data_IF_306797734117
#
_entry.id   IF_306797734117
#
_cell.length_a   1.000
_cell.length_b   1.000
_cell.length_c   1.000
_cell.angle_alpha   90.00
_cell.angle_beta   90.00
_cell.angle_gamma   90.00
#
_symmetry.space_group_name_H-M   'P 1'
#
loop_
_entity.id
_entity.type
_entity.pdbx_description
1 polymer ?
#
# COMPACT_ATOMS: atom_id res chain seq x y z
N UNK A 1 -33.28 -57.13 -17.76
CA UNK A 1 -32.52 -56.68 -16.52
C UNK A 1 -31.45 -56.22 -17.05
N UNK A 2 -31.58 -54.90 -16.99
CA UNK A 2 -30.44 -53.84 -17.68
C UNK A 2 -29.60 -53.51 -16.86
N UNK A 3 -28.46 -53.78 -17.37
CA UNK A 3 -26.82 -53.42 -16.46
C UNK A 3 -26.80 -51.97 -16.81
N UNK A 4 -26.61 -50.99 -16.01
CA UNK A 4 -26.28 -49.43 -16.11
C UNK A 4 -24.82 -49.85 -15.71
N UNK A 5 -24.15 -49.30 -16.48
CA UNK A 5 -22.83 -49.31 -16.88
C UNK A 5 -22.72 -47.76 -15.80
N UNK A 6 -22.47 -47.57 -14.69
CA UNK A 6 -22.00 -45.94 -13.93
C UNK A 6 -20.30 -45.73 -14.36
N UNK A 7 -20.71 -44.49 -15.27
CA UNK A 7 -19.47 -43.87 -15.89
C UNK A 7 -19.37 -42.65 -14.96
N UNK A 8 -17.78 -42.75 -14.00
CA UNK A 8 -17.62 -41.82 -13.37
C UNK A 8 -17.29 -41.11 -14.58
N UNK A 9 -17.18 -39.92 -14.36
CA UNK A 9 -17.25 -38.25 -14.87
C UNK A 9 -15.71 -38.21 -14.04
N UNK A 10 -14.56 -38.69 -13.95
CA UNK A 10 -13.77 -37.94 -13.31
C UNK A 10 -13.50 -36.44 -13.94
N UNK A 11 -14.52 -34.90 -13.31
CA UNK A 11 -14.40 -34.13 -13.63
C UNK A 11 -13.43 -33.01 -12.59
N UNK A 12 -11.96 -33.55 -12.85
CA UNK A 12 -11.21 -32.45 -12.43
C UNK A 12 -11.54 -31.14 -12.52
N UNK A 13 -12.45 -30.53 -11.52
CA UNK A 13 -12.56 -29.12 -11.48
C UNK A 13 -11.60 -28.83 -10.34
N UNK A 14 -10.56 -28.14 -11.00
CA UNK A 14 -9.34 -27.13 -10.29
C UNK A 14 -9.77 -25.99 -9.48
N UNK A 15 -10.44 -26.18 -8.36
CA UNK A 15 -11.14 -25.24 -7.23
C UNK A 15 -9.52 -25.08 -7.13
N UNK A 16 -8.68 -24.14 -7.39
CA UNK A 16 -7.73 -23.47 -6.30
C UNK A 16 -8.71 -22.87 -5.50
N UNK A 17 -8.55 -24.17 -4.71
CA UNK A 17 -8.92 -23.51 -2.91
C UNK A 17 -7.83 -22.71 -2.35
N UNK A 18 -7.17 -21.11 -2.84
CA UNK A 18 -6.76 -20.14 -1.98
C UNK A 18 -7.00 -20.68 -0.86
N UNK A 19 -6.42 -21.81 -0.06
CA UNK A 19 -6.78 -21.66 1.40
C UNK A 19 -6.46 -20.45 2.31
N UNK A 20 -7.43 -19.63 2.54
CA UNK A 20 -7.15 -18.54 3.25
C UNK A 20 -7.53 -19.27 4.87
N UNK A 21 -5.67 -19.30 5.47
CA UNK A 21 -6.01 -20.06 6.14
C UNK A 21 -5.81 -19.16 7.71
N UNK A 22 -6.98 -19.21 7.95
CA UNK A 22 -7.46 -18.32 9.28
C UNK A 22 -6.85 -18.70 10.58
N UNK A 23 -6.00 -17.70 10.85
CA UNK A 23 -5.45 -17.81 12.13
C UNK A 23 -4.22 -17.29 12.08
N UNK A 24 -3.61 -15.45 12.22
CA UNK A 24 -2.66 -14.75 13.04
C UNK A 24 -1.58 -14.80 12.41
N UNK A 25 -1.44 -14.70 10.48
CA UNK A 25 -0.03 -14.58 9.92
C UNK A 25 0.59 -13.19 10.16
N UNK A 26 -0.69 -11.83 10.12
CA UNK A 26 0.09 -10.76 10.11
C UNK A 26 -0.72 -10.08 10.29
N UNK A 27 -0.05 -8.89 10.88
CA UNK A 27 -0.92 -7.73 12.20
C UNK A 27 -0.54 -6.64 11.75
N UNK A 28 -1.08 -5.42 10.70
CA UNK A 28 -0.69 -4.01 10.98
C UNK A 28 -0.10 -3.53 12.09
N UNK A 29 -0.44 -3.34 12.82
CA UNK A 29 -0.07 -2.94 14.12
C UNK A 29 1.25 -2.96 14.89
N UNK A 30 2.46 -4.49 13.91
CA UNK A 30 3.10 -4.50 14.16
C UNK A 30 4.42 -4.17 13.21
N UNK A 31 3.61 -3.41 12.02
CA UNK A 31 4.21 -3.09 11.09
C UNK A 31 4.20 -1.68 11.02
N UNK A 32 4.94 -0.62 11.09
CA UNK A 32 4.86 1.28 10.98
C UNK A 32 4.96 1.40 9.45
N UNK A 33 3.68 1.83 9.21
CA UNK A 33 3.28 2.11 7.32
C UNK A 33 4.56 3.07 6.99
N UNK A 34 5.19 3.69 7.69
CA UNK A 34 5.80 4.72 7.23
C UNK A 34 7.26 3.81 6.37
N UNK A 35 7.76 2.16 6.85
CA UNK A 35 8.67 1.38 6.32
C UNK A 35 8.24 1.09 5.07
N UNK A 36 6.76 1.02 4.81
CA UNK A 36 6.57 0.68 3.68
C UNK A 36 6.07 1.82 2.42
N UNK A 37 6.12 2.51 2.27
CA UNK A 37 6.69 3.71 1.43
C UNK A 37 7.98 4.53 1.52
N UNK A 38 8.22 4.55 0.38
CA UNK A 38 9.90 5.68 0.14
C UNK A 38 9.39 6.34 -0.66
N UNK A 39 10.05 7.87 -0.23
CA UNK A 39 9.61 8.81 -0.63
C UNK A 39 11.34 9.42 -1.27
N UNK A 40 11.81 9.16 -2.65
CA UNK A 40 12.17 9.53 -3.96
C UNK A 40 11.79 10.85 -4.33
N UNK A 41 12.89 11.80 -4.49
CA UNK A 41 12.07 12.96 -4.76
C UNK A 41 10.98 13.44 -4.08
N UNK A 42 9.78 13.71 -5.37
CA UNK A 42 8.49 14.22 -5.09
C UNK A 42 7.83 13.23 -4.94
N UNK A 43 7.49 12.48 -5.08
CA UNK A 43 6.98 11.11 -5.02
C UNK A 43 7.57 10.12 -4.27
N UNK A 44 6.17 9.38 -3.74
CA UNK A 44 6.10 8.38 -2.74
C UNK A 44 5.34 7.14 -3.48
N UNK A 45 6.28 6.03 -3.17
CA UNK A 45 6.05 4.90 -4.21
C UNK A 45 5.83 3.64 -2.72
N UNK A 46 4.82 2.71 -3.28
CA UNK A 46 4.85 1.40 -2.33
C UNK A 46 6.05 0.55 -2.26
N UNK A 47 6.68 0.56 -1.17
CA UNK A 47 7.98 -0.76 -1.06
C UNK A 47 7.40 -2.42 -1.19
N UNK A 48 7.17 -2.78 -2.26
CA UNK A 48 6.92 -3.65 -2.64
C UNK A 48 8.09 -4.78 -2.91
N UNK A 49 9.23 -4.35 -2.18
CA UNK A 49 10.70 -5.63 -2.05
C UNK A 49 10.62 -5.82 -0.60
N UNK A 50 9.64 -5.48 -0.21
CA UNK A 50 9.55 -5.87 1.51
C UNK A 50 8.43 -6.60 1.41
N UNK A 51 8.80 -8.00 2.23
CA UNK A 51 7.83 -8.66 2.08
C UNK A 51 6.76 -8.43 3.30
N UNK A 52 6.96 -8.27 4.28
CA UNK A 52 5.80 -7.41 5.62
C UNK A 52 5.16 -6.59 4.74
N UNK A 53 5.61 -5.65 4.11
CA UNK A 53 4.22 -4.72 3.54
C UNK A 53 3.45 -5.60 2.57
N UNK A 54 3.87 -6.51 1.72
CA UNK A 54 3.18 -6.93 0.88
C UNK A 54 2.26 -8.50 1.44
N UNK A 55 2.79 -8.84 2.38
CA UNK A 55 2.00 -9.67 3.25
C UNK A 55 0.39 -8.88 3.69
N UNK A 56 0.39 -7.98 3.86
CA UNK A 56 -0.45 -7.55 4.38
C UNK A 56 -1.66 -7.04 2.81
N UNK A 57 -0.95 -6.70 2.23
CA UNK A 57 -1.86 -6.41 0.78
C UNK A 57 -2.93 -7.97 0.42
N UNK A 58 -1.69 -8.86 -0.09
CA UNK A 58 -2.02 -10.07 -0.85
C UNK A 58 -2.59 -11.13 0.23
N UNK A 59 -2.65 -10.74 1.78
CA UNK A 59 -3.65 -11.20 2.86
C UNK A 59 -5.01 -10.81 2.79
N UNK A 60 -5.17 -9.63 2.12
CA UNK A 60 -6.18 -8.48 2.16
C UNK A 60 -6.54 -7.99 2.98
N UNK A 61 -5.43 -7.53 3.82
CA UNK A 61 -5.80 -7.17 5.65
C UNK A 61 -5.58 -5.28 4.96
N UNK A 62 -4.77 -4.96 4.11
CA UNK A 62 -4.69 -3.70 3.85
C UNK A 62 -5.07 -3.44 2.16
N UNK A 63 -5.27 -2.16 1.90
CA UNK A 63 -5.42 -1.87 0.92
C UNK A 63 -4.02 -0.93 0.68
N UNK A 64 -3.40 -0.82 1.19
CA UNK A 64 -2.40 -0.02 0.53
C UNK A 64 -1.69 0.95 2.22
N UNK A 65 -0.81 2.20 2.21
CA UNK A 65 -0.74 3.38 3.04
C UNK A 65 -1.02 4.40 2.39
N UNK A 66 -1.72 5.06 3.62
CA UNK A 66 -2.13 6.39 3.49
C UNK A 66 -1.01 7.69 3.79
N UNK A 67 -0.99 8.42 2.78
CA UNK A 67 0.43 9.48 3.35
C UNK A 67 -0.36 11.01 3.43
N UNK A 68 -0.16 11.59 4.52
CA UNK A 68 -0.49 12.81 4.09
C UNK A 68 1.02 13.73 4.44
N UNK A 69 1.30 14.93 4.14
CA UNK A 69 2.68 15.82 4.29
C UNK A 69 2.26 16.89 3.78
N UNK A 70 3.00 18.50 4.96
CA UNK A 70 3.01 19.53 4.93
C UNK A 70 4.22 19.99 4.68
N UNK A 71 4.36 21.02 3.97
CA UNK A 71 5.56 21.37 3.50
C UNK A 71 5.47 23.52 4.63
N UNK A 72 6.16 23.57 5.45
CA UNK A 72 6.19 24.53 5.99
C UNK A 72 7.49 25.49 5.19
N UNK A 73 7.17 26.43 4.50
CA UNK A 73 8.09 27.39 3.79
C UNK A 73 8.45 28.82 4.36
N UNK A 74 9.61 28.86 4.63
CA UNK A 74 10.14 30.78 5.12
C UNK A 74 9.77 31.84 4.93
N UNK A 75 8.60 31.83 3.50
CA UNK A 75 7.88 33.12 3.89
C UNK A 75 6.44 32.67 4.48
N UNK A 76 6.30 31.95 5.32
CA UNK A 76 4.84 31.65 6.24
C UNK A 76 3.82 30.93 5.46
N UNK A 77 3.95 30.32 4.34
CA UNK A 77 2.84 29.50 3.69
C UNK A 77 3.49 28.08 4.06
N UNK A 78 1.89 27.46 3.67
CA UNK A 78 2.13 25.93 3.59
C UNK A 78 1.54 25.44 2.52
N UNK A 79 2.04 24.04 2.12
CA UNK A 79 1.85 23.20 1.09
C UNK A 79 1.36 22.14 1.84
N UNK A 80 -0.11 21.55 1.48
CA UNK A 80 -0.32 19.96 1.78
C UNK A 80 -0.28 19.16 0.78
N UNK A 81 -0.04 17.93 0.72
CA UNK A 81 -0.67 16.94 0.02
C UNK A 81 -1.27 15.61 0.94
N UNK A 82 -2.44 14.79 0.16
CA UNK A 82 -2.62 13.64 0.50
C UNK A 82 -2.88 12.64 -0.54
N UNK A 83 -2.56 11.41 -0.37
CA UNK A 83 -3.33 10.50 -1.17
C UNK A 83 -2.33 8.85 -0.54
N UNK A 84 -3.25 8.42 -1.32
CA UNK A 84 -3.07 6.43 -0.66
C UNK A 84 -1.86 6.25 -1.70
N UNK A 85 -0.91 5.40 -1.22
CA UNK A 85 0.17 5.05 -2.08
C UNK A 85 -0.41 3.40 -1.98
N UNK A 86 0.10 3.24 -3.32
CA UNK A 86 -0.13 1.13 -3.59
C UNK A 86 0.52 0.89 -4.24
N UNK A 87 0.77 -0.69 -4.76
CA UNK A 87 1.92 -0.55 -5.56
C UNK A 87 1.40 -0.60 -7.33
N UNK A 88 0.76 -0.21 -7.69
CA UNK A 88 -0.01 0.49 -8.18
C UNK A 88 -0.28 2.13 -8.86
N UNK A 89 -0.17 2.91 -7.55
CA UNK A 89 -0.62 4.10 -7.48
C UNK A 89 0.13 4.86 -6.74
N UNK A 90 1.50 5.71 -7.31
CA UNK A 90 2.47 5.99 -6.67
C UNK A 90 1.78 7.79 -6.33
N UNK A 91 2.01 8.43 -5.61
CA UNK A 91 1.94 10.12 -4.99
C UNK A 91 2.64 10.81 -4.71
N UNK A 92 2.10 11.90 -5.49
CA UNK A 92 3.32 12.86 -5.47
C UNK A 92 2.82 13.98 -4.48
N UNK A 93 4.05 14.43 -3.71
CA UNK A 93 3.84 15.39 -2.46
C UNK A 93 3.39 16.61 -3.03
N UNK A 94 3.17 16.94 -4.37
CA UNK A 94 2.77 18.49 -4.87
C UNK A 94 3.65 19.62 -4.08
N UNK A 95 4.33 19.01 -4.25
CA UNK A 95 6.02 20.19 -3.78
C UNK A 95 6.01 20.92 -4.83
N UNK A 96 6.34 22.12 -4.94
CA UNK A 96 6.41 23.39 -5.79
C UNK A 96 7.97 23.88 -5.53
N UNK A 97 8.54 23.09 -6.79
CA UNK A 97 10.16 23.10 -6.52
C UNK A 97 10.78 24.43 -6.25
N UNK A 98 9.97 25.10 -7.92
CA UNK A 98 10.53 26.32 -7.63
C UNK A 98 10.28 27.60 -6.32
N UNK A 99 9.22 27.34 -5.85
CA UNK A 99 8.73 27.92 -4.28
C UNK A 99 9.90 27.47 -3.27
N UNK A 100 10.46 26.08 -3.34
CA UNK A 100 11.35 25.54 -2.28
C UNK A 100 12.99 25.87 -3.02
N UNK A 101 12.75 26.47 -3.92
CA UNK A 101 14.05 27.12 -4.55
C UNK A 101 14.61 28.37 -4.43
N UNK A 102 12.97 29.05 -4.42
CA UNK A 102 13.40 30.64 -4.05
C UNK A 102 13.59 30.82 -2.41
N UNK A 103 12.50 30.31 -1.37
CA UNK A 103 11.88 30.51 0.13
C UNK A 103 12.95 29.72 1.08
N UNK A 104 13.14 28.41 0.52
CA UNK A 104 13.43 27.04 1.46
C UNK A 104 12.02 26.71 1.72
N UNK A 105 12.32 25.50 2.46
CA UNK A 105 11.55 24.80 3.43
C UNK A 105 12.09 24.74 4.60
N UNK A 106 11.12 25.48 5.75
CA UNK A 106 11.64 25.78 6.99
C UNK A 106 11.48 24.30 7.54
N UNK A 107 10.25 23.76 7.34
CA UNK A 107 9.94 22.32 8.15
C UNK A 107 8.76 20.84 7.30
N UNK A 108 9.20 19.85 7.04
CA UNK A 108 8.73 19.36 6.68
C UNK A 108 7.66 18.38 7.29
N UNK A 109 6.98 17.82 7.71
CA UNK A 109 6.21 16.92 8.43
C UNK A 109 5.30 15.83 7.46
N UNK A 110 5.47 14.66 7.65
CA UNK A 110 4.61 13.23 7.02
C UNK A 110 3.91 12.79 7.92
N UNK A 111 2.56 11.74 7.83
CA UNK A 111 1.98 11.05 8.60
C UNK A 111 1.46 9.84 7.76
N UNK A 112 1.76 8.93 8.36
CA UNK A 112 1.20 7.42 7.83
C UNK A 112 0.87 6.70 8.24
N UNK A 113 -0.29 6.16 7.76
CA UNK A 113 -1.24 4.96 8.49
C UNK A 113 -1.49 3.92 7.63
N UNK A 114 -1.97 2.99 8.28
CA UNK A 114 -2.18 1.91 7.11
C UNK A 114 -3.92 2.12 6.79
N UNK A 115 -4.37 1.88 5.42
CA UNK A 115 -5.38 1.83 5.09
C UNK A 115 -5.87 0.03 4.97
N UNK A 116 -7.30 -0.17 5.70
CA UNK A 116 -7.45 -1.43 5.86
C UNK A 116 -8.72 -1.41 5.16
#
# INVERSE_FOLDING_TARGET
>A
MKKIKFVIFSGILGISLNAFAGGSGWNADNVDPSQCIKQSGVQYTYNSGVSVCMQGLNEGKVRGVSVSGVFYYNDGTTSNFKGVVTPSTPVNTNQDINKTNKVGVQKYRALTEWVK
#
